data_IF_860555817823
#
_entry.id   IF_860555817823
#
_cell.length_a   1.000
_cell.length_b   1.000
_cell.length_c   1.000
_cell.angle_alpha   90.00
_cell.angle_beta   90.00
_cell.angle_gamma   90.00
#
_symmetry.space_group_name_H-M   'P 1'
#
loop_
_entity.id
_entity.type
_entity.pdbx_description
1 polymer ?
#
# COMPACT_ATOMS: atom_id res chain seq x y z
N UNK A 1 -15.32 6.46 -11.59
CA UNK A 1 -13.91 6.96 -11.21
C UNK A 1 -12.65 6.09 -10.87
N UNK A 2 -11.90 5.89 -12.42
CA UNK A 2 -10.69 5.49 -12.36
C UNK A 2 -10.23 6.50 -13.66
N UNK A 3 -10.01 7.80 -13.55
CA UNK A 3 -9.34 8.82 -14.68
C UNK A 3 -8.55 9.81 -14.04
N UNK A 4 -8.52 9.63 -12.93
CA UNK A 4 -7.28 10.38 -12.24
C UNK A 4 -6.12 10.27 -12.13
N UNK A 5 -5.68 8.84 -12.50
CA UNK A 5 -4.37 8.34 -12.62
C UNK A 5 -3.24 8.50 -13.34
N UNK A 6 -3.46 9.44 -14.44
CA UNK A 6 -2.90 9.56 -15.60
C UNK A 6 -1.33 10.85 -14.95
N UNK A 7 -0.98 10.72 -14.12
CA UNK A 7 -0.11 11.74 -13.49
C UNK A 7 1.03 10.87 -12.91
N UNK A 8 2.42 10.72 -12.81
CA UNK A 8 3.52 9.83 -12.38
C UNK A 8 2.88 9.40 -10.87
N UNK A 9 3.07 8.19 -11.08
CA UNK A 9 2.83 7.59 -9.65
C UNK A 9 3.95 8.38 -8.92
N UNK A 10 4.00 9.01 -7.93
CA UNK A 10 5.22 9.24 -7.13
C UNK A 10 4.95 8.59 -6.04
N UNK A 11 6.21 8.75 -5.37
CA UNK A 11 6.29 8.22 -3.75
C UNK A 11 4.98 8.87 -2.70
N UNK A 12 4.44 9.65 -3.02
CA UNK A 12 3.44 10.41 -2.18
C UNK A 12 2.23 9.97 -2.51
N UNK A 13 2.26 9.94 -4.11
CA UNK A 13 0.84 9.69 -4.02
C UNK A 13 0.02 8.17 -4.06
N UNK A 14 1.48 7.28 -4.19
CA UNK A 14 1.14 5.67 -3.80
C UNK A 14 1.21 5.53 -2.47
N UNK A 15 1.93 6.57 -1.44
CA UNK A 15 1.92 6.32 -0.18
C UNK A 15 0.28 7.23 0.71
N UNK A 16 -0.24 7.95 -0.08
CA UNK A 16 -1.22 8.30 0.17
C UNK A 16 -2.44 7.72 0.15
N UNK A 17 -2.30 6.90 -1.07
CA UNK A 17 -3.43 6.07 -1.28
C UNK A 17 -3.49 4.65 -0.30
N UNK A 18 -2.28 4.33 -0.08
CA UNK A 18 -1.76 2.95 0.98
C UNK A 18 -2.53 3.31 2.90
N UNK A 19 -2.20 4.99 3.05
CA UNK A 19 -2.54 5.58 4.13
C UNK A 19 -4.03 5.88 4.11
N UNK A 20 -4.84 6.50 3.10
CA UNK A 20 -6.28 6.31 2.63
C UNK A 20 -6.68 4.25 3.63
N UNK A 21 -6.17 3.31 2.38
CA UNK A 21 -6.85 1.81 2.89
C UNK A 21 -6.72 1.87 4.12
N UNK A 22 -5.68 2.02 5.09
CA UNK A 22 -4.89 2.04 5.97
C UNK A 22 -6.08 2.63 6.95
N UNK A 23 -6.81 3.68 7.13
CA UNK A 23 -7.43 4.70 7.53
C UNK A 23 -6.78 5.08 8.27
N UNK A 24 -5.78 6.00 7.99
CA UNK A 24 -4.68 6.90 8.75
C UNK A 24 -3.58 6.42 9.56
N UNK A 25 -3.74 4.59 9.94
CA UNK A 25 -2.85 4.15 10.33
C UNK A 25 -1.63 3.43 9.51
N UNK A 26 -0.48 3.66 10.11
CA UNK A 26 1.18 3.03 9.67
C UNK A 26 1.53 1.76 9.63
N UNK A 27 0.47 0.89 9.34
CA UNK A 27 0.24 -0.46 8.94
C UNK A 27 -1.18 -1.13 8.30
N UNK A 28 -1.25 -1.44 7.15
CA UNK A 28 -2.03 -2.58 6.60
C UNK A 28 -2.20 -3.68 7.56
N UNK A 29 -3.80 -4.09 7.69
CA UNK A 29 -4.38 -5.15 8.05
C UNK A 29 -4.38 -6.14 6.72
N UNK A 30 -4.31 -7.58 6.88
CA UNK A 30 -5.08 -8.56 6.14
C UNK A 30 -6.43 -8.24 5.19
N UNK A 31 -7.31 -7.95 6.76
CA UNK A 31 -8.83 -7.30 6.45
C UNK A 31 -8.64 -6.09 4.88
N UNK A 32 -7.62 -5.19 5.36
CA UNK A 32 -7.71 -3.96 4.54
C UNK A 32 -7.27 -4.63 3.17
N UNK A 33 -6.40 -5.51 3.00
CA UNK A 33 -5.53 -5.67 1.33
C UNK A 33 -6.74 -6.76 0.98
N UNK A 34 -7.09 -7.79 1.98
CA UNK A 34 -8.59 -8.37 0.86
C UNK A 34 -9.88 -7.27 0.52
N UNK A 35 -9.65 -6.53 1.38
CA UNK A 35 -11.06 -5.78 0.97
C UNK A 35 -10.68 -4.63 -0.34
N UNK A 36 -9.44 -4.40 -0.72
CA UNK A 36 -9.27 -3.21 -0.83
C UNK A 36 -8.43 -3.63 -2.31
N UNK A 37 -7.68 -4.61 -2.13
CA UNK A 37 -6.80 -5.09 -3.43
C UNK A 37 -7.24 -6.64 -4.11
N UNK A 38 -7.40 -6.99 -5.02
CA UNK A 38 -7.40 -8.42 -5.83
C UNK A 38 -6.56 -9.77 -4.89
N UNK A 39 -7.10 -11.15 -4.98
CA UNK A 39 -6.43 -12.06 -3.68
C UNK A 39 -4.91 -11.89 -4.55
N UNK A 40 -4.27 -11.48 -5.76
CA UNK A 40 -3.22 -11.73 -6.40
C UNK A 40 -2.32 -10.72 -6.06
N UNK A 41 -3.03 -9.40 -5.95
CA UNK A 41 -2.21 -8.38 -5.78
C UNK A 41 -2.20 -8.33 -4.12
N UNK A 42 -3.13 -8.59 -3.22
CA UNK A 42 -2.64 -8.71 -1.62
C UNK A 42 -1.63 -9.98 -1.00
N UNK A 43 -1.68 -10.84 -2.14
CA UNK A 43 -0.82 -12.42 -1.60
C UNK A 43 0.80 -11.72 -2.13
N UNK A 44 0.93 -10.44 -3.13
CA UNK A 44 2.31 -9.96 -3.38
C UNK A 44 2.44 -9.23 -1.92
N UNK A 45 1.28 -8.00 -2.00
CA UNK A 45 1.73 -7.57 -1.35
C UNK A 45 2.41 -8.14 0.15
N UNK A 46 1.54 -8.76 0.51
CA UNK A 46 2.44 -9.61 1.63
C UNK A 46 3.75 -10.08 1.75
N UNK A 47 3.90 -10.23 0.71
CA UNK A 47 5.40 -10.71 0.03
C UNK A 47 6.54 -9.74 0.22
N UNK A 48 6.08 -8.59 -0.21
CA UNK A 48 7.14 -7.68 -0.12
C UNK A 48 6.87 -6.44 1.18
N UNK A 49 5.61 -6.68 1.93
CA UNK A 49 5.56 -5.57 2.97
C UNK A 49 6.21 -6.30 4.08
N UNK A 50 6.19 -5.54 4.61
CA UNK A 50 7.43 -5.56 6.10
C UNK A 50 5.99 -6.28 7.26
N UNK A 51 6.42 -7.09 7.65
CA UNK A 51 5.09 -7.76 8.67
C UNK A 51 5.48 -6.88 10.37
N UNK A 52 5.08 -6.52 10.71
CA UNK A 52 5.16 -5.54 11.90
C UNK A 52 3.94 -6.07 12.95
N UNK A 53 4.30 -5.35 14.54
CA UNK A 53 3.50 -6.04 15.31
C UNK A 53 1.82 -6.21 14.96
N UNK A 54 1.62 -4.99 14.57
CA UNK A 54 0.06 -4.77 14.73
C UNK A 54 -0.15 -5.17 13.15
N UNK A 55 0.19 -5.84 11.70
CA UNK A 55 0.26 -5.36 10.40
C UNK A 55 1.14 -5.04 9.88
N UNK A 56 1.35 -4.94 8.40
CA UNK A 56 2.05 -4.60 7.27
C UNK A 56 2.31 -3.26 6.95
N UNK A 57 3.67 -3.27 7.15
CA UNK A 57 4.61 -1.56 7.00
C UNK A 57 4.60 -1.28 5.75
N UNK A 58 3.62 -0.22 5.18
CA UNK A 58 3.79 -0.20 3.69
C UNK A 58 4.56 1.24 3.34
N UNK A 59 5.24 1.90 4.37
CA UNK A 59 5.44 2.73 4.52
C UNK A 59 7.53 3.25 3.47
N UNK A 60 7.88 1.87 4.45
CA UNK A 60 9.53 1.52 3.60
C UNK A 60 9.44 0.61 2.47
N UNK A 61 8.14 0.26 1.96
CA UNK A 61 8.14 -0.68 0.60
C UNK A 61 7.75 0.26 -0.18
N UNK A 62 6.64 1.78 0.07
CA UNK A 62 6.73 2.65 -1.38
C UNK A 62 7.90 3.42 -1.31
N UNK A 63 8.86 3.75 -0.03
CA UNK A 63 9.93 4.77 -0.61
C UNK A 63 10.94 3.66 -1.50
N UNK A 64 11.08 2.51 -0.80
CA UNK A 64 11.51 1.64 -1.80
C UNK A 64 11.82 1.46 -3.54
N UNK A 65 10.27 1.62 -4.20
CA UNK A 65 10.16 1.94 -5.08
C UNK A 65 10.09 3.12 -6.24
N UNK A 66 10.37 3.95 -5.64
CA UNK A 66 10.57 5.45 -5.97
C UNK A 66 11.86 6.26 -5.65
N UNK A 67 12.49 5.55 -5.15
CA UNK A 67 14.18 5.77 -4.44
C UNK A 67 14.96 5.38 -5.60
N UNK A 68 15.06 6.31 -6.60
CA UNK A 68 15.91 5.96 -7.56
C UNK A 68 16.92 6.89 -7.62
#
# INVERSE_FOLDING_TARGET
MLDHFSKAETTETTMEVFKAIAQNQPVLTDAQLDQYFSAEDAAYLRSQLKQGENGYEFADWVNSLYNQ
#
